data_IF_028833024691
#
_entry.id   IF_028833024691
#
_cell.length_a   1.000
_cell.length_b   1.000
_cell.length_c   1.000
_cell.angle_alpha   90.00
_cell.angle_beta   90.00
_cell.angle_gamma   90.00
#
_symmetry.space_group_name_H-M   'P 1'
#
loop_
_entity.id
_entity.type
_entity.pdbx_description
1 polymer ?
#
# COMPACT_ATOMS: atom_id res chain seq x y z
N UNK A 1 23.66 79.16 -116.03
CA UNK A 1 22.52 78.47 -116.79
C UNK A 1 21.33 77.85 -115.75
N UNK A 2 20.49 77.83 -116.51
CA UNK A 2 19.35 77.55 -115.40
C UNK A 2 19.12 76.69 -114.69
N UNK A 3 18.21 75.98 -114.06
CA UNK A 3 17.01 75.65 -113.23
C UNK A 3 16.48 75.20 -111.78
N UNK A 4 15.67 75.53 -110.92
CA UNK A 4 14.69 75.34 -110.02
C UNK A 4 14.93 73.95 -109.86
N UNK A 5 14.64 73.80 -108.03
CA UNK A 5 13.78 72.89 -107.83
C UNK A 5 13.76 73.40 -105.86
N UNK A 6 12.44 73.68 -105.58
CA UNK A 6 11.93 73.81 -104.02
C UNK A 6 11.90 72.86 -103.15
N UNK A 7 11.84 73.04 -101.89
CA UNK A 7 11.48 72.37 -100.82
C UNK A 7 12.65 72.02 -100.19
N UNK A 8 13.32 72.27 -98.55
CA UNK A 8 12.59 71.55 -97.57
C UNK A 8 13.58 72.02 -96.38
N UNK A 9 13.10 73.02 -95.64
CA UNK A 9 14.08 73.90 -94.81
C UNK A 9 12.58 74.41 -93.42
N UNK A 10 11.34 73.99 -93.64
CA UNK A 10 10.57 74.70 -92.84
C UNK A 10 9.32 73.74 -91.67
N UNK A 11 9.27 72.59 -92.88
CA UNK A 11 8.41 72.16 -92.09
C UNK A 11 8.67 70.46 -92.32
N UNK A 12 8.96 69.83 -91.23
CA UNK A 12 9.34 68.32 -90.74
C UNK A 12 9.70 68.05 -89.55
N UNK A 13 8.89 68.55 -88.47
CA UNK A 13 8.98 68.78 -86.97
C UNK A 13 7.53 68.81 -86.68
N UNK A 14 6.81 68.54 -86.97
CA UNK A 14 4.89 68.19 -86.44
C UNK A 14 4.50 66.86 -87.20
N UNK A 15 4.93 65.46 -87.30
CA UNK A 15 3.86 64.73 -87.74
C UNK A 15 3.68 63.27 -86.52
N UNK A 16 2.68 63.87 -85.95
CA UNK A 16 1.19 63.05 -85.44
C UNK A 16 2.61 61.69 -84.41
N UNK A 17 2.98 62.06 -83.50
CA UNK A 17 2.66 61.55 -81.83
C UNK A 17 1.44 61.38 -81.44
N UNK A 18 0.69 60.23 -81.89
CA UNK A 18 -1.02 60.24 -80.98
C UNK A 18 -0.12 59.82 -79.86
N UNK A 19 -0.21 61.25 -78.84
CA UNK A 19 -0.48 61.02 -77.64
C UNK A 19 -1.98 60.76 -76.88
N UNK A 20 -1.86 59.53 -76.25
CA UNK A 20 -3.32 58.90 -76.02
C UNK A 20 -3.06 60.30 -74.27
N UNK A 21 -3.47 61.42 -74.57
CA UNK A 21 -4.06 61.75 -72.92
C UNK A 21 -5.33 61.11 -72.29
N UNK A 22 -4.52 59.99 -71.37
CA UNK A 22 -5.42 59.95 -70.63
C UNK A 22 -6.08 60.88 -69.52
N UNK A 23 -6.96 62.25 -69.30
CA UNK A 23 -7.53 62.28 -68.32
C UNK A 23 -7.90 61.86 -67.49
N UNK A 24 -7.24 61.96 -66.42
CA UNK A 24 -7.55 61.65 -64.95
C UNK A 24 -8.65 62.79 -64.38
N UNK A 25 -9.33 61.75 -63.60
CA UNK A 25 -10.60 63.14 -63.00
C UNK A 25 -10.37 63.24 -61.37
N UNK A 26 -9.59 64.42 -61.42
CA UNK A 26 -9.54 64.96 -59.88
C UNK A 26 -10.59 65.25 -59.16
N UNK A 27 -11.22 65.16 -58.18
CA UNK A 27 -12.36 65.74 -57.94
C UNK A 27 -11.27 66.99 -56.18
N UNK A 28 -11.19 68.19 -56.18
CA UNK A 28 -10.43 68.58 -55.12
C UNK A 28 -8.72 68.46 -55.02
N UNK A 29 -8.39 67.85 -56.12
CA UNK A 29 -7.02 67.98 -56.58
C UNK A 29 -6.64 68.19 -58.07
N UNK A 30 -5.79 69.12 -58.47
CA UNK A 30 -4.92 69.53 -59.80
C UNK A 30 -4.21 68.33 -60.30
N UNK A 31 -3.84 67.44 -59.26
CA UNK A 31 -2.64 66.60 -59.41
C UNK A 31 -2.91 65.39 -59.27
N UNK A 32 -3.86 64.59 -59.73
CA UNK A 32 -4.68 63.09 -59.28
C UNK A 32 -2.83 62.04 -59.01
N UNK A 33 -2.82 61.36 -58.35
CA UNK A 33 -2.10 60.53 -58.64
C UNK A 33 -2.16 59.20 -59.73
N UNK A 34 -0.78 59.21 -60.43
CA UNK A 34 -0.55 58.70 -61.40
C UNK A 34 -1.05 57.15 -61.25
N UNK A 35 -1.75 56.75 -60.53
CA UNK A 35 -1.80 55.12 -60.93
C UNK A 35 -3.66 55.40 -60.14
N UNK A 36 -4.19 56.20 -60.51
CA UNK A 36 -5.58 56.28 -60.27
C UNK A 36 -6.49 57.30 -61.61
N UNK A 37 -7.20 56.52 -61.69
CA UNK A 37 -8.00 57.29 -62.73
C UNK A 37 -9.37 58.42 -62.45
N UNK A 38 -9.65 58.23 -61.16
CA UNK A 38 -10.25 59.25 -60.18
C UNK A 38 -9.58 59.31 -58.73
N UNK A 39 -9.06 60.59 -58.54
CA UNK A 39 -8.89 61.15 -57.07
C UNK A 39 -9.78 61.83 -56.37
N UNK A 40 -10.24 61.59 -55.14
CA UNK A 40 -11.41 62.29 -54.52
C UNK A 40 -10.37 62.91 -53.25
N UNK A 41 -9.83 64.08 -53.26
CA UNK A 41 -8.64 64.66 -52.17
C UNK A 41 -9.64 66.08 -51.47
N UNK A 42 -10.01 65.33 -49.87
CA UNK A 42 -10.88 66.57 -49.15
C UNK A 42 -10.37 66.03 -47.60
N UNK A 43 -10.26 66.87 -46.64
CA UNK A 43 -9.86 66.95 -45.47
C UNK A 43 -11.06 66.68 -44.22
N UNK A 44 -12.52 66.94 -45.15
CA UNK A 44 -13.66 66.91 -44.31
C UNK A 44 -15.11 66.40 -45.04
N UNK A 45 -14.66 66.17 -46.10
CA UNK A 45 -15.82 65.67 -47.21
C UNK A 45 -15.17 64.40 -47.69
N UNK A 46 -16.50 63.44 -47.66
CA UNK A 46 -16.47 62.29 -47.91
C UNK A 46 -17.31 62.26 -49.48
N UNK A 47 -16.99 60.42 -50.18
CA UNK A 47 -18.04 60.32 -51.31
C UNK A 47 -18.92 59.33 -50.68
N UNK A 48 -20.19 59.93 -51.23
CA UNK A 48 -21.88 59.17 -51.06
C UNK A 48 -22.16 58.62 -52.51
N UNK A 49 -21.59 56.63 -52.30
CA UNK A 49 -21.68 55.83 -53.23
C UNK A 49 -23.24 55.85 -53.39
N UNK A 50 -23.69 55.56 -54.48
CA UNK A 50 -25.43 55.09 -54.85
C UNK A 50 -26.01 54.37 -53.82
N UNK A 51 -26.98 54.80 -53.46
CA UNK A 51 -27.76 53.85 -51.75
C UNK A 51 -29.27 52.83 -52.30
N UNK A 52 -29.24 51.83 -52.84
CA UNK A 52 -30.10 51.16 -52.92
C UNK A 52 -30.61 50.30 -51.87
N UNK A 53 -31.77 49.95 -52.12
CA UNK A 53 -32.78 48.75 -51.24
C UNK A 53 -32.84 47.47 -51.65
N UNK A 54 -31.92 46.47 -51.79
CA UNK A 54 -31.87 45.36 -52.10
C UNK A 54 -32.35 44.35 -51.59
N UNK A 55 -32.96 43.67 -52.41
CA UNK A 55 -33.80 42.43 -51.88
C UNK A 55 -33.29 41.45 -51.20
N UNK A 56 -31.71 41.54 -51.48
CA UNK A 56 -31.33 39.93 -50.74
C UNK A 56 -30.05 40.02 -51.53
N UNK A 57 -29.20 39.18 -50.81
CA UNK A 57 -27.50 39.28 -51.78
C UNK A 57 -27.47 38.78 -53.61
N UNK A 58 -28.36 37.60 -53.57
CA UNK A 58 -28.77 37.42 -54.58
C UNK A 58 -29.65 38.31 -55.65
N UNK A 59 -30.15 39.69 -55.39
CA UNK A 59 -30.45 40.63 -56.20
C UNK A 59 -30.12 41.33 -56.76
N UNK A 60 -30.05 40.88 -58.36
CA UNK A 60 -29.91 41.32 -59.43
C UNK A 60 -31.05 42.06 -60.32
N UNK A 61 -32.28 42.60 -59.27
CA UNK A 61 -33.24 43.02 -60.15
C UNK A 61 -33.14 45.20 -59.70
N UNK A 62 -32.87 45.06 -58.31
CA UNK A 62 -33.13 46.37 -57.87
C UNK A 62 -31.54 47.15 -58.39
N UNK A 63 -30.50 46.68 -59.39
CA UNK A 63 -29.80 46.72 -60.06
C UNK A 63 -29.95 46.31 -61.28
N UNK A 64 -30.60 46.02 -62.25
CA UNK A 64 -30.04 44.77 -63.21
C UNK A 64 -28.44 44.98 -64.30
N UNK A 65 -28.05 43.46 -63.82
CA UNK A 65 -26.70 43.03 -64.97
C UNK A 65 -25.84 44.12 -63.97
N UNK A 66 -25.57 44.35 -62.72
CA UNK A 66 -24.36 44.50 -62.17
C UNK A 66 -23.27 44.47 -62.53
N UNK A 67 -22.28 45.17 -62.75
CA UNK A 67 -20.92 44.92 -62.91
C UNK A 67 -20.05 44.58 -61.95
N UNK A 68 -19.40 43.74 -61.72
CA UNK A 68 -18.22 43.08 -61.29
C UNK A 68 -17.88 44.51 -60.73
N UNK A 69 -17.23 44.32 -59.46
CA UNK A 69 -17.10 45.57 -58.27
C UNK A 69 -17.67 46.22 -58.22
N UNK A 70 -19.43 46.91 -58.76
CA UNK A 70 -19.63 47.77 -58.57
C UNK A 70 -20.02 48.00 -57.44
N UNK A 71 -19.89 49.07 -56.39
CA UNK A 71 -19.95 49.43 -55.25
C UNK A 71 -21.17 50.24 -54.91
N UNK A 72 -22.10 49.80 -53.78
CA UNK A 72 -23.36 50.46 -53.42
C UNK A 72 -23.46 50.20 -52.04
N UNK A 73 -24.24 51.66 -51.57
CA UNK A 73 -25.12 51.39 -49.98
C UNK A 73 -26.02 50.75 -50.12
N UNK A 74 -26.23 49.99 -49.39
CA UNK A 74 -27.67 49.05 -49.54
C UNK A 74 -28.31 49.65 -47.88
N UNK A 75 -29.16 49.79 -47.84
CA UNK A 75 -29.94 50.88 -47.13
C UNK A 75 -31.61 50.11 -46.27
N UNK A 76 -31.70 48.39 -46.65
CA UNK A 76 -32.75 47.78 -46.34
C UNK A 76 -32.22 46.93 -45.41
N UNK A 77 -33.11 46.36 -44.28
CA UNK A 77 -32.74 45.20 -43.85
C UNK A 77 -33.98 43.82 -44.79
N UNK A 78 -33.22 42.87 -44.72
CA UNK A 78 -34.27 42.23 -45.72
C UNK A 78 -33.69 41.15 -46.39
N UNK A 79 -33.83 39.97 -46.01
CA UNK A 79 -33.51 38.37 -46.09
C UNK A 79 -32.05 38.69 -45.28
N UNK A 80 -30.99 38.33 -46.21
CA UNK A 80 -29.61 38.42 -45.75
C UNK A 80 -29.01 39.89 -46.28
N UNK A 81 -29.44 40.50 -46.47
CA UNK A 81 -28.98 42.00 -46.80
C UNK A 81 -29.20 42.83 -45.37
N UNK A 82 -28.46 43.70 -44.78
CA UNK A 82 -28.59 44.81 -43.81
C UNK A 82 -27.85 46.35 -44.30
N UNK A 83 -28.51 47.20 -43.81
CA UNK A 83 -27.56 48.64 -44.14
C UNK A 83 -25.57 48.33 -43.91
N UNK A 84 -25.20 49.10 -45.12
CA UNK A 84 -24.01 48.85 -45.22
C UNK A 84 -22.90 48.87 -46.56
N UNK A 85 -22.10 49.08 -46.81
CA UNK A 85 -21.27 49.00 -48.40
C UNK A 85 -21.44 47.30 -48.79
N UNK A 86 -21.89 47.51 -49.90
CA UNK A 86 -22.40 46.35 -51.34
C UNK A 86 -21.06 46.31 -51.76
N UNK A 87 -20.81 45.10 -52.76
CA UNK A 87 -19.91 45.25 -54.18
C UNK A 87 -20.64 43.85 -54.83
N UNK A 88 -20.76 43.90 -56.07
CA UNK A 88 -21.16 42.98 -56.66
C UNK A 88 -19.86 42.10 -57.15
N UNK A 89 -19.89 40.80 -56.84
CA UNK A 89 -19.32 39.77 -57.75
C UNK A 89 -19.98 38.56 -57.97
N UNK A 90 -20.89 38.53 -58.95
CA UNK A 90 -22.12 37.45 -59.05
C UNK A 90 -23.38 37.45 -58.43
N UNK A 91 -22.67 38.05 -56.60
CA UNK A 91 -23.60 38.17 -55.81
C UNK A 91 -23.35 39.35 -54.95
N UNK A 92 -24.55 40.11 -54.70
CA UNK A 92 -23.68 41.20 -53.59
C UNK A 92 -22.60 41.02 -51.93
N UNK A 93 -21.96 40.97 -51.94
CA UNK A 93 -20.85 40.70 -50.94
C UNK A 93 -20.88 42.23 -50.38
N UNK A 94 -20.95 42.32 -48.96
CA UNK A 94 -20.64 43.18 -48.19
C UNK A 94 -19.37 43.79 -47.95
N UNK A 95 -18.84 44.52 -48.23
CA UNK A 95 -17.61 45.27 -47.95
C UNK A 95 -17.41 45.42 -46.24
N UNK A 96 -16.73 44.58 -45.91
CA UNK A 96 -16.61 44.57 -44.15
C UNK A 96 -16.51 46.04 -43.45
N UNK A 97 -16.92 45.61 -42.49
CA UNK A 97 -17.31 46.53 -41.20
C UNK A 97 -15.63 46.52 -40.63
N UNK A 98 -15.18 47.63 -39.80
CA UNK A 98 -14.04 47.78 -39.37
C UNK A 98 -14.45 47.13 -37.61
N UNK A 99 -13.95 46.44 -37.65
CA UNK A 99 -14.52 45.74 -36.30
C UNK A 99 -15.30 44.48 -36.23
N UNK A 100 -15.56 44.26 -36.98
CA UNK A 100 -16.87 42.89 -37.90
C UNK A 100 -16.51 42.80 -39.01
N UNK A 101 -15.75 41.45 -39.36
CA UNK A 101 -16.21 40.03 -39.05
C UNK A 101 -14.61 39.53 -38.26
N UNK A 102 -14.01 39.98 -37.33
CA UNK A 102 -14.01 38.17 -36.80
C UNK A 102 -15.19 37.33 -36.97
N UNK A 103 -15.59 36.22 -37.36
CA UNK A 103 -16.78 35.75 -37.55
C UNK A 103 -17.24 36.05 -35.95
N UNK A 104 -18.62 36.15 -35.94
CA UNK A 104 -19.44 35.62 -35.11
C UNK A 104 -19.06 34.55 -34.00
N UNK A 105 -18.51 33.41 -35.04
CA UNK A 105 -18.03 32.28 -34.68
C UNK A 105 -16.53 32.00 -33.71
N UNK A 106 -15.81 33.22 -33.99
CA UNK A 106 -14.36 33.03 -33.24
C UNK A 106 -14.95 33.16 -31.90
N UNK A 107 -14.19 32.90 -30.68
CA UNK A 107 -13.44 32.91 -29.38
C UNK A 107 -12.41 34.30 -29.19
N UNK A 108 -13.18 35.05 -28.72
CA UNK A 108 -12.76 37.03 -28.76
C UNK A 108 -11.77 36.41 -27.50
N UNK A 109 -10.68 37.12 -27.21
CA UNK A 109 -9.48 37.25 -26.29
C UNK A 109 -10.38 37.64 -25.04
N UNK A 110 -11.43 38.30 -24.76
CA UNK A 110 -12.42 39.08 -23.73
C UNK A 110 -12.91 37.60 -23.02
N UNK A 111 -13.12 36.71 -24.12
CA UNK A 111 -14.30 35.63 -23.90
C UNK A 111 -15.81 36.27 -24.62
N UNK A 112 -16.41 35.43 -25.32
CA UNK A 112 -17.90 35.40 -25.98
C UNK A 112 -18.65 35.59 -24.97
N UNK A 113 -20.14 36.63 -25.09
CA UNK A 113 -20.82 37.20 -24.32
C UNK A 113 -22.14 35.59 -24.87
N UNK A 114 -22.41 34.84 -23.52
CA UNK A 114 -23.40 34.07 -24.15
C UNK A 114 -24.44 34.82 -24.50
N UNK A 115 -25.35 34.33 -25.70
CA UNK A 115 -26.61 35.37 -26.13
C UNK A 115 -27.73 34.16 -25.61
N UNK A 116 -27.27 32.72 -26.24
CA UNK A 116 -28.21 31.60 -26.41
C UNK A 116 -27.83 30.30 -25.52
N UNK A 117 -26.99 30.64 -25.25
CA UNK A 117 -26.64 29.48 -24.44
C UNK A 117 -26.08 28.32 -24.92
N UNK A 118 -25.34 28.18 -25.78
CA UNK A 118 -24.85 27.27 -27.33
C UNK A 118 -24.07 27.93 -27.62
N UNK A 119 -23.17 28.37 -27.27
CA UNK A 119 -22.08 28.87 -27.69
C UNK A 119 -20.71 27.85 -27.21
N UNK A 120 -19.86 26.76 -28.21
CA UNK A 120 -19.09 26.20 -27.34
C UNK A 120 -17.68 26.53 -28.04
N UNK A 121 -16.37 26.27 -27.60
CA UNK A 121 -15.23 25.90 -28.25
C UNK A 121 -15.02 24.70 -28.40
N UNK A 122 -15.35 24.56 -29.92
CA UNK A 122 -14.72 22.84 -30.15
C UNK A 122 -14.85 22.68 -31.77
N UNK A 123 -15.42 21.20 -31.71
CA UNK A 123 -15.30 21.06 -33.39
C UNK A 123 -16.37 20.68 -33.69
N UNK A 124 -16.81 20.89 -35.10
CA UNK A 124 -18.46 20.59 -35.74
C UNK A 124 -18.31 18.81 -36.13
N UNK A 125 -17.31 18.21 -35.90
CA UNK A 125 -17.32 16.94 -36.58
C UNK A 125 -16.86 15.77 -35.68
N UNK A 126 -16.63 15.03 -36.14
CA UNK A 126 -15.56 13.65 -35.21
C UNK A 126 -14.52 13.51 -35.17
N UNK A 127 -13.92 15.07 -34.95
CA UNK A 127 -12.46 15.09 -34.72
C UNK A 127 -12.42 16.15 -33.21
N UNK A 128 -10.68 15.94 -32.75
CA UNK A 128 -10.99 16.00 -31.64
C UNK A 128 -10.67 17.30 -31.38
N UNK A 129 -10.83 18.25 -30.57
CA UNK A 129 -10.17 20.00 -30.23
C UNK A 129 -9.00 19.40 -29.63
N UNK A 130 -7.61 19.94 -30.74
CA UNK A 130 -6.36 20.10 -29.99
C UNK A 130 -6.08 21.30 -29.65
N UNK A 131 -5.43 21.44 -28.62
CA UNK A 131 -4.19 22.92 -28.06
C UNK A 131 -3.19 22.58 -28.26
N UNK A 132 -2.45 23.31 -28.89
CA UNK A 132 -1.10 23.51 -29.29
C UNK A 132 -0.48 24.84 -28.96
N UNK A 133 0.65 24.43 -28.62
CA UNK A 133 1.77 25.62 -28.22
C UNK A 133 2.81 25.60 -29.66
N UNK A 134 2.88 26.51 -29.94
CA UNK A 134 3.89 27.06 -31.75
C UNK A 134 3.05 25.86 -32.10
N UNK A 135 3.82 24.55 -32.51
CA UNK A 135 3.79 23.51 -33.54
C UNK A 135 3.58 22.28 -32.24
N UNK A 136 3.72 22.69 -30.95
CA UNK A 136 3.77 21.41 -30.20
C UNK A 136 2.37 21.20 -29.72
N UNK A 137 1.33 20.06 -29.80
CA UNK A 137 0.38 19.55 -29.61
C UNK A 137 0.68 19.28 -27.16
N UNK A 138 -0.62 20.50 -26.61
CA UNK A 138 -0.22 20.11 -25.60
C UNK A 138 -1.46 19.68 -24.72
N UNK A 139 -2.45 19.31 -25.57
CA UNK A 139 -3.72 19.20 -25.02
C UNK A 139 -4.48 18.35 -26.19
N UNK A 140 -4.98 17.34 -26.04
CA UNK A 140 -5.93 16.15 -27.00
C UNK A 140 -7.41 16.42 -26.34
N UNK A 141 -8.25 16.16 -26.96
CA UNK A 141 -9.97 16.22 -26.48
C UNK A 141 -10.44 15.41 -27.38
N UNK A 142 -10.57 14.04 -27.46
CA UNK A 142 -11.20 13.09 -28.29
C UNK A 142 -12.47 12.91 -28.39
N UNK A 143 -13.27 12.75 -29.03
CA UNK A 143 -14.44 12.56 -29.28
C UNK A 143 -15.15 11.07 -28.31
N UNK A 144 -14.15 10.18 -28.70
CA UNK A 144 -14.29 9.13 -27.99
C UNK A 144 -13.92 8.90 -26.36
N UNK A 145 -13.79 10.56 -25.44
CA UNK A 145 -13.52 10.32 -24.35
C UNK A 145 -12.46 10.61 -23.46
N UNK A 146 -10.92 10.16 -24.69
CA UNK A 146 -9.99 10.56 -24.33
C UNK A 146 -9.31 11.99 -24.16
N UNK A 147 -8.33 11.93 -23.08
CA UNK A 147 -8.21 13.06 -22.76
C UNK A 147 -6.66 13.23 -22.57
N UNK A 148 -5.80 14.16 -23.52
CA UNK A 148 -4.31 13.88 -23.13
C UNK A 148 -4.29 15.12 -23.12
N UNK A 149 -3.14 15.66 -22.04
CA UNK A 149 -2.57 16.77 -21.35
C UNK A 149 -1.36 17.16 -20.96
N UNK A 150 -0.03 17.67 -21.56
CA UNK A 150 1.15 17.61 -21.44
C UNK A 150 2.16 17.35 -22.78
N UNK A 151 3.67 17.83 -22.76
CA UNK A 151 3.82 17.56 -24.19
C UNK A 151 3.79 15.69 -24.25
N UNK A 152 3.48 15.55 -25.18
CA UNK A 152 4.02 14.46 -25.37
C UNK A 152 3.20 12.99 -24.93
N UNK A 153 2.25 13.53 -24.41
CA UNK A 153 1.34 12.74 -23.47
C UNK A 153 0.36 12.08 -25.04
N UNK A 154 -0.04 10.50 -24.63
CA UNK A 154 -0.79 10.01 -25.53
C UNK A 154 -1.97 9.69 -24.55
N UNK A 155 -3.26 10.01 -25.26
CA UNK A 155 -4.51 9.38 -24.67
C UNK A 155 -5.77 8.89 -25.84
N UNK A 156 -5.21 8.08 -26.75
CA UNK A 156 -6.04 7.86 -28.29
C UNK A 156 -6.67 6.82 -28.45
N UNK A 157 -7.13 6.36 -26.83
CA UNK A 157 -8.06 5.15 -26.70
C UNK A 157 -9.62 5.63 -25.87
N UNK A 158 -10.97 4.97 -26.25
CA UNK A 158 -12.09 5.28 -25.56
C UNK A 158 -12.17 5.55 -23.93
N UNK A 159 -12.32 6.77 -23.57
CA UNK A 159 -12.18 7.13 -22.18
C UNK A 159 -10.99 7.09 -21.05
N UNK A 160 -9.86 7.23 -22.10
CA UNK A 160 -8.85 7.13 -21.26
C UNK A 160 -8.27 8.71 -21.15
N UNK A 161 -7.24 8.94 -19.47
CA UNK A 161 -6.58 9.93 -19.70
C UNK A 161 -5.27 10.12 -19.48
N UNK A 162 -4.66 11.07 -19.95
CA UNK A 162 -2.94 11.09 -20.14
C UNK A 162 -2.68 12.71 -19.60
N UNK A 163 -2.08 12.73 -18.11
CA UNK A 163 -2.06 14.42 -18.06
C UNK A 163 -0.65 14.33 -17.34
N UNK A 164 0.42 14.62 -18.02
CA UNK A 164 1.59 15.30 -17.88
C UNK A 164 2.71 14.81 -19.08
N UNK A 165 3.92 15.46 -19.07
CA UNK A 165 4.68 15.29 -19.69
C UNK A 165 4.81 13.73 -20.14
N UNK A 166 5.01 13.06 -21.37
CA UNK A 166 5.09 11.72 -21.48
C UNK A 166 3.99 10.93 -20.95
N UNK A 167 3.30 11.11 -20.63
CA UNK A 167 2.41 10.46 -19.80
C UNK A 167 1.48 9.45 -20.69
N UNK A 168 1.69 8.30 -20.95
CA UNK A 168 1.07 7.47 -22.06
C UNK A 168 -0.54 6.44 -21.18
N UNK A 169 -1.69 6.79 -21.39
CA UNK A 169 -2.06 6.14 -21.63
C UNK A 169 -3.15 5.42 -22.68
N UNK A 170 -2.32 4.69 -23.60
CA UNK A 170 -2.65 3.48 -24.73
C UNK A 170 -3.00 2.36 -24.45
N UNK A 171 -4.02 1.83 -23.31
CA UNK A 171 -4.43 0.90 -23.15
C UNK A 171 -5.24 0.65 -23.60
N UNK A 172 -5.88 -0.28 -23.79
CA UNK A 172 -6.95 -0.15 -24.99
C UNK A 172 -8.70 0.31 -24.72
N UNK A 173 -8.70 0.51 -23.02
CA UNK A 173 -9.89 0.97 -23.00
C UNK A 173 -9.59 1.79 -21.42
N UNK A 174 -9.87 2.64 -20.86
CA UNK A 174 -10.31 2.96 -19.86
C UNK A 174 -8.71 3.02 -19.09
N UNK A 175 -7.65 3.43 -19.96
CA UNK A 175 -6.05 3.98 -19.20
C UNK A 175 -6.45 4.78 -18.68
N UNK A 176 -5.50 5.39 -17.22
CA UNK A 176 -5.66 6.66 -16.24
C UNK A 176 -4.05 6.67 -16.34
N UNK A 177 -3.28 7.57 -16.72
CA UNK A 177 -1.61 8.12 -16.90
C UNK A 177 -1.65 8.93 -15.82
N UNK A 178 -1.37 9.35 -15.07
CA UNK A 178 -1.37 11.24 -14.26
C UNK A 178 0.15 10.88 -13.39
N UNK A 179 0.64 11.98 -14.09
CA UNK A 179 2.44 11.62 -13.89
C UNK A 179 3.13 12.18 -15.29
N UNK A 180 4.18 12.75 -14.76
CA UNK A 180 5.27 12.36 -15.62
C UNK A 180 6.03 11.15 -15.83
N UNK A 181 5.88 10.65 -16.96
CA UNK A 181 6.09 9.36 -17.78
C UNK A 181 5.74 8.49 -16.91
N UNK A 182 4.31 8.55 -16.16
CA UNK A 182 3.34 7.60 -16.21
C UNK A 182 2.90 6.52 -17.13
N UNK A 183 2.70 5.54 -17.52
CA UNK A 183 2.06 4.56 -18.40
C UNK A 183 1.40 3.56 -17.73
N UNK A 184 -0.21 3.81 -18.38
CA UNK A 184 -1.02 2.70 -18.24
C UNK A 184 -1.44 2.04 -19.20
N UNK A 185 -0.60 1.22 -19.54
CA UNK A 185 -0.73 0.15 -20.49
C UNK A 185 -1.42 -1.13 -20.73
N UNK A 186 -2.47 -1.47 -19.54
CA UNK A 186 -3.23 -2.05 -19.40
C UNK A 186 -4.62 -1.50 -19.58
N UNK A 187 -5.68 -2.18 -19.74
CA UNK A 187 -7.05 -2.70 -19.88
C UNK A 187 -7.55 -1.59 -18.21
N UNK A 188 -8.22 -0.92 -18.31
CA UNK A 188 -8.25 -0.63 -17.11
C UNK A 188 -7.41 -0.18 -16.08
N UNK A 189 -6.70 0.02 -16.30
CA UNK A 189 -5.05 0.10 -15.27
C UNK A 189 -5.24 1.69 -15.53
N UNK A 190 -4.40 2.25 -13.87
CA UNK A 190 -4.28 3.15 -13.22
C UNK A 190 -2.74 3.23 -13.32
N UNK A 191 -2.29 4.43 -13.32
CA UNK A 191 -0.77 4.52 -13.40
C UNK A 191 -0.61 6.09 -13.00
N UNK A 192 -0.97 6.22 -11.92
CA UNK A 192 -0.68 7.70 -11.05
C UNK A 192 0.77 8.06 -10.52
N UNK A 193 1.58 9.27 -10.79
CA UNK A 193 2.54 9.03 -10.11
C UNK A 193 3.70 9.46 -11.21
N UNK A 194 4.78 10.54 -11.35
CA UNK A 194 5.91 10.17 -11.98
C UNK A 194 6.25 8.74 -12.20
N UNK A 195 6.22 8.19 -13.07
CA UNK A 195 6.92 7.06 -13.67
C UNK A 195 6.80 6.17 -13.29
N UNK A 196 4.91 6.01 -13.03
CA UNK A 196 4.54 4.56 -12.09
C UNK A 196 4.05 4.06 -13.64
N UNK A 197 3.82 2.80 -13.11
CA UNK A 197 3.93 1.92 -14.38
C UNK A 197 2.54 0.25 -13.94
N UNK A 198 1.09 0.99 -14.97
CA UNK A 198 0.60 0.05 -14.88
C UNK A 198 0.24 -0.95 -16.35
N UNK A 199 0.44 -2.38 -16.33
CA UNK A 199 1.15 -2.48 -17.34
C UNK A 199 -0.38 -4.18 -18.04
N UNK A 200 -1.40 -4.26 -16.61
CA UNK A 200 -1.84 -5.37 -17.40
C UNK A 200 -3.43 -4.58 -16.40
N UNK A 201 -4.57 -5.45 -17.05
CA UNK A 201 -5.89 -5.59 -16.64
C UNK A 201 -5.90 -4.97 -15.85
N UNK A 202 -7.12 -4.11 -15.34
CA UNK A 202 -7.20 -3.72 -13.83
C UNK A 202 -6.38 -3.24 -12.40
N UNK A 203 -4.58 -3.39 -13.22
CA UNK A 203 -3.62 -3.17 -12.71
C UNK A 203 -3.44 -1.64 -12.08
N UNK A 204 -2.89 -1.29 -10.84
CA UNK A 204 -3.44 0.10 -9.97
C UNK A 204 -1.94 -0.11 -9.55
N UNK A 205 -1.34 1.18 -10.43
CA UNK A 205 0.18 1.70 -9.35
C UNK A 205 -0.30 3.48 -9.44
N UNK A 206 0.35 3.64 -8.00
CA UNK A 206 -0.32 4.72 -7.52
C UNK A 206 1.37 4.97 -6.76
N UNK A 207 1.92 6.11 -6.89
CA UNK A 207 3.29 6.70 -6.63
C UNK A 207 4.12 7.07 -7.12
N UNK A 208 5.39 7.41 -6.94
CA UNK A 208 6.74 7.87 -7.60
C UNK A 208 6.93 6.50 -7.81
N UNK A 209 7.34 6.07 -9.16
CA UNK A 209 7.63 4.56 -9.61
C UNK A 209 7.14 3.72 -8.60
N UNK A 210 5.81 3.70 -8.77
CA UNK A 210 5.22 2.64 -8.38
C UNK A 210 4.52 1.70 -9.70
N UNK A 211 4.86 0.06 -9.90
CA UNK A 211 4.81 -0.94 -10.32
C UNK A 211 4.17 -1.98 -10.33
N UNK A 212 2.45 -1.91 -11.05
CA UNK A 212 1.33 -3.52 -11.14
C UNK A 212 1.76 -3.75 -12.38
N UNK A 213 2.57 -4.54 -12.20
CA UNK A 213 2.68 -5.64 -13.36
C UNK A 213 1.47 -7.09 -13.87
N UNK A 214 1.22 -7.56 -12.94
CA UNK A 214 0.19 -8.54 -13.29
C UNK A 214 -1.25 -8.16 -13.21
N UNK A 215 -2.03 -8.59 -13.68
CA UNK A 215 -4.03 -8.80 -13.82
C UNK A 215 -4.57 -8.81 -12.34
N UNK A 216 -5.01 -7.41 -12.02
CA UNK A 216 -5.67 -7.21 -11.23
C UNK A 216 -4.74 -6.88 -9.71
N UNK A 217 -3.35 -6.95 -10.13
CA UNK A 217 -2.37 -6.21 -8.90
C UNK A 217 -2.75 -4.71 -8.75
N UNK A 218 -2.39 -4.56 -7.49
CA UNK A 218 -2.24 -3.34 -6.89
C UNK A 218 -0.84 -3.01 -6.12
N UNK A 219 -0.38 -1.77 -6.73
CA UNK A 219 1.26 -1.06 -5.74
C UNK A 219 0.58 0.37 -5.83
N UNK A 220 0.65 0.19 -4.71
CA UNK A 220 0.60 2.01 -3.89
C UNK A 220 1.68 2.51 -2.75
N UNK A 221 1.96 3.24 -3.60
CA UNK A 221 3.30 4.08 -2.40
C UNK A 221 5.01 4.27 -3.53
N UNK A 222 5.87 5.18 -3.01
CA UNK A 222 6.93 5.15 -3.79
C UNK A 222 7.54 4.23 -3.84
N UNK A 223 7.93 4.03 -5.29
CA UNK A 223 8.78 2.21 -5.64
C UNK A 223 8.39 1.08 -5.05
N UNK A 224 6.80 0.67 -4.77
CA UNK A 224 6.23 -0.43 -4.65
C UNK A 224 5.97 -1.15 -5.99
N UNK A 225 6.40 -2.43 -5.72
CA UNK A 225 6.11 -3.66 -6.82
C UNK A 225 5.01 -4.37 -6.34
N UNK A 226 4.00 -4.43 -7.36
CA UNK A 226 3.07 -5.64 -7.33
C UNK A 226 3.07 -6.38 -8.56
N UNK A 227 3.57 -7.40 -8.69
CA UNK A 227 4.12 -8.38 -9.76
C UNK A 227 3.41 -9.81 -10.09
N UNK A 228 2.69 -10.26 -8.86
CA UNK A 228 1.84 -11.50 -9.27
C UNK A 228 0.56 -11.04 -9.26
N UNK A 229 0.03 -11.96 -9.70
CA UNK A 229 -1.97 -11.84 -10.26
C UNK A 229 -2.24 -11.65 -9.14
N UNK A 230 -3.77 -10.57 -8.51
CA UNK A 230 -4.29 -10.50 -7.70
C UNK A 230 -2.98 -9.66 -6.51
N UNK A 231 -1.95 -9.55 -6.17
CA UNK A 231 -1.17 -9.18 -5.39
C UNK A 231 -1.34 -7.58 -4.74
N UNK A 232 -1.01 -7.59 -4.01
CA UNK A 232 -1.35 -5.94 -3.32
C UNK A 232 0.27 -5.36 -2.32
N UNK A 233 0.89 -4.18 -3.04
CA UNK A 233 2.27 -3.73 -2.47
C UNK A 233 1.38 -2.22 -1.92
N UNK A 234 1.37 -2.18 -0.53
CA UNK A 234 1.10 -0.89 -0.20
C UNK A 234 2.27 -0.34 0.81
N UNK A 235 2.35 0.95 0.86
CA UNK A 235 3.89 1.30 1.29
C UNK A 235 5.05 2.19 0.60
N UNK A 236 6.07 2.29 1.22
CA UNK A 236 7.37 2.03 0.72
C UNK A 236 8.05 1.39 0.37
N UNK A 237 8.53 0.81 -1.19
CA UNK A 237 10.01 0.07 -1.76
C UNK A 237 9.26 -1.33 -1.22
N UNK A 238 7.71 -1.41 -0.86
CA UNK A 238 7.41 -3.15 -1.05
C UNK A 238 7.44 -3.89 -2.40
N UNK A 239 7.40 -5.22 -2.10
CA UNK A 239 7.24 -6.46 -3.05
C UNK A 239 6.48 -7.31 -3.33
N UNK A 240 5.18 -7.48 -3.58
CA UNK A 240 4.33 -8.80 -3.46
C UNK A 240 4.16 -9.13 -5.08
N UNK A 241 5.33 -10.22 -5.24
CA UNK A 241 5.54 -10.91 -6.48
C UNK A 241 4.75 -12.23 -6.52
N UNK A 242 4.15 -12.93 -5.81
CA UNK A 242 3.85 -14.01 -5.68
C UNK A 242 1.92 -13.92 -6.53
N UNK A 243 1.68 -14.64 -6.38
CA UNK A 243 -0.18 -14.90 -7.01
C UNK A 243 -0.85 -15.08 -5.78
N UNK A 244 -1.65 -14.12 -5.51
CA UNK A 244 -2.19 -13.19 -4.26
C UNK A 244 -1.53 -13.58 -2.79
N UNK A 245 -0.46 -12.63 -3.30
CA UNK A 245 0.25 -12.12 -2.17
C UNK A 245 0.12 -10.64 -1.72
N UNK A 246 0.57 -10.42 -0.62
CA UNK A 246 0.37 -9.04 0.17
C UNK A 246 1.92 -8.58 0.81
N UNK A 247 2.14 -7.04 0.50
CA UNK A 247 3.31 -6.90 1.14
C UNK A 247 2.64 -5.76 1.54
N UNK A 248 2.78 -5.11 3.03
CA UNK A 248 2.66 -3.49 3.83
C UNK A 248 3.66 -3.14 4.55
N UNK A 249 3.95 -2.28 4.56
CA UNK A 249 4.57 -1.21 5.41
C UNK A 249 6.01 -0.60 4.47
N UNK A 250 7.51 -0.73 5.06
CA UNK A 250 8.47 -0.62 4.20
C UNK A 250 9.02 -1.50 4.03
N UNK A 251 9.87 -1.80 2.67
CA UNK A 251 10.69 -2.66 2.22
C UNK A 251 10.38 -4.47 2.75
N UNK A 252 8.60 -4.47 2.81
CA UNK A 252 8.13 -5.64 3.17
C UNK A 252 8.28 -6.44 1.48
N UNK A 253 8.50 -7.63 1.87
CA UNK A 253 8.45 -8.76 0.67
C UNK A 253 7.12 -9.98 0.90
N UNK A 254 6.57 -9.66 -0.32
CA UNK A 254 5.72 -11.30 -0.17
C UNK A 254 6.04 -12.28 -1.42
N UNK A 255 6.77 -12.98 -1.45
CA UNK A 255 7.36 -13.70 -2.32
C UNK A 255 6.65 -15.35 -2.66
N UNK A 256 6.02 -16.26 -1.34
CA UNK A 256 5.07 -16.84 -1.49
C UNK A 256 3.68 -16.84 -1.73
N UNK A 257 3.37 -18.22 -2.30
CA UNK A 257 1.86 -17.52 -3.20
C UNK A 257 0.51 -17.74 -1.96
N UNK A 258 -0.15 -16.57 -1.98
CA UNK A 258 -0.96 -15.94 -0.72
C UNK A 258 -0.36 -15.87 0.37
N UNK A 259 1.08 -15.33 -0.20
CA UNK A 259 1.55 -14.90 1.69
C UNK A 259 1.32 -13.37 1.58
N UNK A 260 1.38 -13.54 2.74
CA UNK A 260 1.50 -11.67 3.45
C UNK A 260 2.68 -11.34 4.44
N UNK A 261 3.07 -10.36 3.89
CA UNK A 261 4.41 -9.99 4.67
C UNK A 261 3.84 -8.75 5.39
N UNK A 262 3.78 -8.24 6.70
CA UNK A 262 3.76 -7.00 7.30
C UNK A 262 4.59 -6.16 8.25
N UNK A 263 5.15 -4.73 7.74
CA UNK A 263 5.85 -4.28 8.71
C UNK A 263 7.28 -3.83 7.78
N UNK A 264 7.78 -2.89 8.69
CA UNK A 264 9.34 -3.13 8.29
C UNK A 264 10.54 -4.12 7.67
N UNK A 265 10.54 -4.79 6.75
CA UNK A 265 11.28 -5.36 6.10
C UNK A 265 11.06 -6.79 6.72
N UNK A 266 9.45 -7.19 6.37
CA UNK A 266 9.08 -8.01 6.63
C UNK A 266 9.50 -8.81 5.01
N UNK A 267 9.43 -10.17 6.02
CA UNK A 267 9.19 -11.08 4.44
C UNK A 267 8.65 -12.32 4.49
N UNK A 268 7.80 -12.63 3.96
CA UNK A 268 6.79 -14.26 3.53
C UNK A 268 7.11 -14.59 2.55
N UNK A 269 8.23 -15.45 2.28
CA UNK A 269 8.48 -16.68 1.30
C UNK A 269 7.68 -17.72 1.09
N UNK A 270 6.89 -18.26 1.92
CA UNK A 270 6.24 -19.60 2.03
C UNK A 270 4.91 -19.60 1.75
N UNK A 271 4.39 -20.42 1.04
CA UNK A 271 3.21 -20.48 0.67
C UNK A 271 1.99 -20.47 1.78
N UNK A 272 1.11 -19.43 1.38
CA UNK A 272 -0.09 -19.13 2.21
C UNK A 272 0.62 -18.44 4.20
N UNK A 273 1.62 -18.35 4.40
CA UNK A 273 2.24 -18.02 5.19
C UNK A 273 1.95 -16.57 5.81
N UNK A 274 2.00 -16.29 6.87
CA UNK A 274 1.70 -14.62 7.39
C UNK A 274 2.93 -14.00 7.69
N UNK A 275 3.66 -13.69 8.00
CA UNK A 275 4.70 -12.74 8.97
C UNK A 275 4.79 -11.33 8.87
N UNK A 276 4.84 -11.11 10.29
CA UNK A 276 4.72 -9.77 11.14
C UNK A 276 6.01 -9.27 11.44
N UNK A 277 6.54 -8.52 10.38
CA UNK A 277 7.92 -7.92 10.77
C UNK A 277 8.95 -8.61 10.47
N UNK A 278 9.89 -8.08 10.65
CA UNK A 278 11.79 -8.54 10.19
C UNK A 278 11.78 -9.34 11.20
N UNK A 279 12.21 -11.13 10.36
CA UNK A 279 12.33 -12.20 11.18
C UNK A 279 13.82 -12.03 11.18
N UNK A 280 14.95 -11.39 10.77
CA UNK A 280 16.32 -11.37 10.87
C UNK A 280 16.54 -10.49 12.46
N UNK A 281 15.58 -9.56 12.72
CA UNK A 281 15.54 -8.51 13.66
C UNK A 281 15.62 -9.01 14.76
N UNK A 282 16.11 -8.83 15.97
CA UNK A 282 15.60 -8.86 17.08
C UNK A 282 14.52 -7.80 17.71
N UNK A 283 14.23 -6.76 17.11
CA UNK A 283 13.73 -5.74 17.46
C UNK A 283 12.29 -5.75 16.90
N UNK A 284 11.82 -6.54 16.13
CA UNK A 284 10.45 -6.92 15.48
C UNK A 284 10.14 -7.84 16.62
N UNK A 285 8.51 -7.12 16.79
CA UNK A 285 7.71 -6.93 17.94
C UNK A 285 6.43 -6.93 17.39
N UNK A 286 5.62 -8.18 17.83
CA UNK A 286 4.08 -7.76 17.79
C UNK A 286 3.25 -7.24 19.33
N UNK A 287 2.62 -6.90 19.39
CA UNK A 287 1.97 -6.39 20.40
C UNK A 287 0.33 -6.37 20.35
N UNK A 288 -0.24 -7.44 21.34
CA UNK A 288 -1.87 -7.50 21.64
C UNK A 288 -2.35 -6.66 22.66
N UNK A 289 -3.01 -5.29 22.54
CA UNK A 289 -3.39 -4.96 23.85
C UNK A 289 -2.38 -4.00 24.58
N UNK A 290 -1.39 -4.13 23.78
CA UNK A 290 -0.20 -2.95 24.52
C UNK A 290 0.58 -2.06 23.35
N UNK A 291 1.31 -1.02 23.71
CA UNK A 291 2.10 -0.46 22.83
C UNK A 291 3.62 -0.69 23.14
N UNK A 292 4.16 -1.42 24.35
CA UNK A 292 5.28 -1.63 24.64
C UNK A 292 5.67 -2.75 24.88
N UNK A 293 5.46 -3.36 23.61
CA UNK A 293 5.86 -5.58 23.94
C UNK A 293 6.99 -5.22 24.00
N UNK A 294 7.54 -5.93 25.42
CA UNK A 294 8.84 -6.30 25.41
C UNK A 294 9.10 -7.45 25.14
N UNK A 295 8.65 -8.81 24.70
CA UNK A 295 8.53 -10.09 24.24
C UNK A 295 8.52 -9.41 22.75
N UNK A 296 8.79 -10.80 21.76
CA UNK A 296 8.84 -10.61 20.39
C UNK A 296 6.61 -10.86 19.56
N UNK A 297 6.11 -11.82 20.93
CA UNK A 297 4.52 -11.29 20.85
C UNK A 297 4.26 -11.32 22.41
N UNK A 298 3.75 -9.80 22.52
CA UNK A 298 3.34 -10.02 23.76
C UNK A 298 1.55 -9.33 23.99
N UNK A 299 0.98 -10.37 24.12
CA UNK A 299 -0.43 -9.84 24.66
C UNK A 299 -0.58 -9.78 25.99
N UNK A 300 -1.61 -8.66 26.29
CA UNK A 300 -2.32 -7.86 27.59
C UNK A 300 -3.39 -8.78 27.60
N UNK A 301 -3.82 -9.38 28.02
CA UNK A 301 -4.89 -10.43 28.31
C UNK A 301 -4.59 -11.78 28.05
N UNK A 302 -6.19 -12.52 27.74
CA UNK A 302 -6.25 -13.56 27.71
C UNK A 302 -5.51 -14.50 26.18
N UNK A 303 -4.81 -15.30 26.20
CA UNK A 303 -4.90 -16.27 24.70
C UNK A 303 -5.53 -16.99 24.95
N UNK A 304 -6.62 -17.38 24.29
CA UNK A 304 -7.68 -18.99 24.21
C UNK A 304 -6.65 -19.94 22.26
N UNK A 305 -5.78 -20.75 23.35
CA UNK A 305 -5.62 -21.91 22.38
C UNK A 305 -6.71 -23.16 22.49
N UNK A 306 -6.96 -23.83 20.85
CA UNK A 306 -8.03 -25.00 20.95
C UNK A 306 -7.81 -25.94 20.15
N UNK A 307 -7.42 -26.49 20.36
CA UNK A 307 -6.66 -28.08 20.06
C UNK A 307 -7.62 -29.17 19.79
N UNK A 308 -8.63 -29.00 20.49
CA UNK A 308 -9.59 -30.47 20.60
C UNK A 308 -9.40 -30.93 22.16
N UNK A 309 -8.37 -30.78 22.99
CA UNK A 309 -7.98 -31.31 23.78
C UNK A 309 -8.13 -30.42 25.09
N UNK A 310 -8.53 -29.18 25.07
CA UNK A 310 -8.44 -28.09 25.99
C UNK A 310 -9.63 -28.79 27.06
N UNK A 311 -9.11 -29.00 28.41
CA UNK A 311 -10.13 -29.22 29.79
C UNK A 311 -9.77 -28.92 30.82
N UNK A 312 -10.74 -29.37 32.02
CA UNK A 312 -9.98 -28.89 33.43
C UNK A 312 -9.06 -30.34 34.08
N UNK A 313 -7.98 -29.95 34.53
CA UNK A 313 -6.89 -30.54 34.86
C UNK A 313 -6.23 -31.58 33.71
N UNK A 314 -6.41 -30.52 32.31
CA UNK A 314 -4.93 -30.37 31.85
C UNK A 314 -4.03 -29.09 31.86
N UNK A 315 -3.42 -28.84 31.39
CA UNK A 315 -1.93 -27.69 30.97
C UNK A 315 -1.40 -27.94 30.21
N UNK A 316 -1.37 -26.61 29.84
CA UNK A 316 -0.44 -26.28 28.35
C UNK A 316 1.39 -26.95 28.06
N UNK A 317 1.91 -27.66 27.40
CA UNK A 317 3.24 -27.97 27.33
C UNK A 317 3.57 -27.48 26.73
N UNK A 318 4.89 -27.40 26.39
CA UNK A 318 5.90 -27.27 24.56
C UNK A 318 6.96 -28.87 24.78
N UNK A 319 6.82 -28.89 23.59
CA UNK A 319 7.22 -30.22 23.13
C UNK A 319 8.85 -29.72 22.66
N UNK A 320 9.99 -30.43 22.74
CA UNK A 320 11.22 -30.23 22.60
C UNK A 320 11.64 -29.30 20.91
N UNK A 321 10.17 -29.01 20.29
CA UNK A 321 10.45 -28.34 18.74
C UNK A 321 9.66 -27.05 19.28
N UNK A 322 9.15 -26.62 20.50
CA UNK A 322 8.21 -25.44 20.91
C UNK A 322 7.39 -25.59 20.72
N UNK A 323 6.17 -26.84 20.18
CA UNK A 323 4.75 -27.29 19.98
C UNK A 323 3.99 -27.22 21.19
N UNK A 324 3.65 -26.41 21.56
CA UNK A 324 2.43 -25.82 22.24
C UNK A 324 1.27 -27.42 22.31
N UNK A 325 0.77 -28.17 23.51
CA UNK A 325 -0.03 -28.63 23.61
C UNK A 325 -1.35 -29.21 24.68
N UNK A 326 -2.40 -29.75 25.07
CA UNK A 326 -2.54 -29.74 26.16
C UNK A 326 -2.58 -31.36 26.71
N UNK A 327 -2.20 -31.52 27.85
CA UNK A 327 -2.07 -32.68 28.43
C UNK A 327 -2.70 -32.58 29.82
N UNK A 328 -2.79 -34.20 30.38
CA UNK A 328 -3.53 -34.18 31.72
C UNK A 328 -2.45 -33.87 32.85
N UNK A 329 -2.51 -33.07 33.76
CA UNK A 329 -1.70 -33.11 34.99
C UNK A 329 -0.65 -34.61 35.37
N UNK A 330 -1.72 -35.24 35.54
CA UNK A 330 -1.98 -36.70 36.49
C UNK A 330 -0.67 -37.50 35.41
N UNK A 331 0.04 -37.18 34.27
CA UNK A 331 0.49 -37.57 33.52
C UNK A 331 1.90 -37.77 33.97
N UNK A 332 2.16 -36.27 35.14
CA UNK A 332 3.80 -35.62 35.61
C UNK A 332 3.58 -36.20 36.80
N UNK A 333 2.21 -36.56 37.20
CA UNK A 333 2.66 -37.09 39.02
C UNK A 333 3.79 -38.29 39.19
N UNK A 334 4.99 -37.57 39.61
CA UNK A 334 5.79 -38.52 40.57
C UNK A 334 5.75 -38.70 41.72
N UNK A 335 5.68 -39.65 42.58
CA UNK A 335 4.99 -39.96 44.13
C UNK A 335 5.19 -41.46 44.51
N UNK A 336 5.80 -41.45 45.58
CA UNK A 336 5.99 -42.72 46.00
C UNK A 336 5.87 -42.52 47.80
N UNK A 337 5.03 -43.13 48.79
CA UNK A 337 5.10 -43.43 50.16
C UNK A 337 5.51 -44.72 50.34
N UNK A 338 5.97 -44.60 51.76
CA UNK A 338 6.45 -46.22 52.38
C UNK A 338 5.96 -45.97 54.09
N UNK A 339 5.98 -46.96 54.28
CA UNK A 339 5.48 -46.77 56.07
C UNK A 339 6.19 -47.93 57.22
N UNK A 340 6.12 -47.33 58.44
CA UNK A 340 6.29 -48.61 59.43
C UNK A 340 5.17 -48.69 60.39
N UNK A 341 4.46 -49.68 60.11
CA UNK A 341 3.52 -50.14 61.28
C UNK A 341 3.52 -51.40 62.10
N UNK A 342 4.70 -52.52 61.87
CA UNK A 342 4.54 -53.27 63.23
C UNK A 342 5.28 -53.22 63.94
N UNK A 343 5.38 -54.12 65.15
CA UNK A 343 5.30 -54.01 66.21
C UNK A 343 7.00 -53.32 66.77
N UNK A 344 6.92 -52.92 67.71
CA UNK A 344 8.31 -51.83 67.91
C UNK A 344 9.45 -52.59 67.65
N UNK A 345 10.45 -51.71 67.20
CA UNK A 345 12.00 -52.33 67.17
C UNK A 345 13.07 -51.08 67.85
N UNK A 346 13.81 -51.96 68.15
CA UNK A 346 14.94 -51.39 68.79
C UNK A 346 16.29 -50.90 66.99
N UNK A 347 16.34 -49.83 67.01
CA UNK A 347 17.26 -49.24 65.86
C UNK A 347 18.42 -48.71 66.12
N UNK A 348 19.33 -49.94 65.41
CA UNK A 348 20.56 -49.36 66.13
C UNK A 348 21.26 -48.60 64.30
N UNK A 349 22.43 -47.83 65.16
CA UNK A 349 22.93 -46.95 63.93
C UNK A 349 22.78 -47.51 62.50
N UNK A 350 22.13 -46.93 61.45
CA UNK A 350 22.01 -47.24 59.96
C UNK A 350 20.64 -46.77 59.25
N UNK A 351 20.47 -47.46 58.37
CA UNK A 351 19.00 -46.85 57.09
C UNK A 351 18.06 -47.34 58.58
N UNK A 352 16.84 -46.77 58.34
CA UNK A 352 15.42 -47.31 58.82
C UNK A 352 14.68 -48.38 57.70
N UNK A 353 14.80 -49.65 58.35
CA UNK A 353 13.98 -50.57 57.52
C UNK A 353 12.56 -49.93 58.28
N UNK A 354 11.23 -49.93 56.50
CA UNK A 354 10.21 -50.03 56.19
C UNK A 354 9.63 -51.29 56.30
N UNK A 355 8.54 -51.53 56.66
CA UNK A 355 7.60 -52.87 56.12
C UNK A 355 6.25 -52.73 55.42
N UNK A 356 5.46 -51.74 55.21
CA UNK A 356 4.70 -51.79 54.55
C UNK A 356 5.10 -50.66 53.43
N UNK A 357 5.21 -50.93 51.74
CA UNK A 357 5.35 -50.45 50.86
C UNK A 357 3.86 -49.68 50.67
N UNK A 358 4.09 -48.26 50.04
CA UNK A 358 2.54 -47.49 50.10
C UNK A 358 2.29 -47.86 48.96
N UNK A 359 1.96 -46.19 48.24
CA UNK A 359 1.63 -45.95 47.15
C UNK A 359 2.58 -45.28 46.23
N UNK A 360 2.62 -45.75 44.95
CA UNK A 360 3.85 -45.25 44.06
C UNK A 360 3.00 -45.04 42.64
N UNK A 361 3.47 -43.75 42.06
CA UNK A 361 3.34 -43.39 40.74
C UNK A 361 5.08 -42.92 39.93
N UNK A 362 5.00 -43.78 39.48
CA UNK A 362 6.62 -43.32 38.63
C UNK A 362 7.67 -43.49 39.44
N UNK A 363 7.83 -43.81 40.51
CA UNK A 363 8.44 -44.30 41.88
C UNK A 363 8.97 -45.85 42.15
N UNK A 364 10.17 -46.35 42.00
CA UNK A 364 10.22 -48.17 42.61
C UNK A 364 10.19 -47.86 44.47
N UNK A 365 9.71 -48.31 45.51
CA UNK A 365 9.71 -48.66 46.52
C UNK A 365 10.17 -49.42 46.72
N UNK A 366 11.03 -49.64 48.36
CA UNK A 366 11.89 -51.04 48.71
C UNK A 366 11.40 -50.28 50.32
N UNK A 367 11.61 -51.48 50.85
CA UNK A 367 11.49 -51.39 52.58
C UNK A 367 12.42 -50.47 53.33
N UNK A 368 13.92 -50.16 52.29
CA UNK A 368 14.65 -49.19 52.95
C UNK A 368 14.76 -47.61 52.27
N UNK A 369 14.23 -47.68 51.22
CA UNK A 369 14.14 -46.78 49.91
C UNK A 369 13.25 -46.15 49.34
N UNK A 370 12.99 -44.90 48.41
CA UNK A 370 11.70 -44.67 47.55
C UNK A 370 13.04 -44.10 46.23
N UNK A 371 13.17 -44.86 45.11
CA UNK A 371 13.88 -44.76 44.31
C UNK A 371 12.91 -44.03 43.15
N UNK A 372 13.48 -42.74 42.65
CA UNK A 372 12.93 -42.22 41.29
C UNK A 372 13.63 -43.32 39.99
N UNK A 373 12.99 -43.17 39.06
CA UNK A 373 13.32 -44.29 37.82
C UNK A 373 13.97 -42.94 37.10
N UNK A 374 13.23 -42.67 35.52
CA UNK A 374 14.37 -41.87 34.92
C UNK A 374 14.07 -40.31 34.85
N UNK A 375 13.42 -39.74 35.72
CA UNK A 375 12.92 -38.20 35.68
C UNK A 375 14.05 -36.92 36.93
N UNK A 376 15.15 -37.14 36.16
CA UNK A 376 15.93 -35.93 37.24
C UNK A 376 14.83 -34.65 38.12
N UNK A 377 14.88 -34.26 39.22
CA UNK A 377 14.57 -32.93 39.27
C UNK A 377 14.92 -32.79 41.03
N UNK A 378 14.19 -31.82 41.22
CA UNK A 378 13.99 -31.54 43.11
C UNK A 378 12.77 -32.33 43.04
N UNK A 379 12.96 -33.38 44.12
CA UNK A 379 12.21 -33.98 45.46
C UNK A 379 11.53 -33.54 46.78
N UNK A 380 10.13 -33.23 46.84
CA UNK A 380 10.26 -32.75 48.01
C UNK A 380 9.89 -34.15 48.97
N UNK A 381 10.70 -34.18 50.12
CA UNK A 381 10.93 -35.57 51.15
C UNK A 381 10.36 -35.07 52.12
N UNK A 382 8.82 -35.97 52.50
CA UNK A 382 8.69 -35.37 54.37
C UNK A 382 8.57 -36.83 54.57
N UNK A 383 9.14 -36.83 56.06
CA UNK A 383 9.42 -37.79 56.80
C UNK A 383 8.31 -37.84 58.36
N UNK A 384 7.88 -38.42 58.85
CA UNK A 384 7.66 -38.46 60.26
C UNK A 384 8.43 -40.16 60.96
N UNK A 385 9.11 -39.98 62.27
CA UNK A 385 9.09 -40.65 63.05
C UNK A 385 8.30 -40.28 64.50
N UNK A 386 7.84 -42.11 64.86
CA UNK A 386 7.63 -41.65 66.60
C UNK A 386 8.94 -42.60 67.10
N UNK A 387 9.17 -42.07 68.03
CA UNK A 387 10.21 -42.45 69.05
C UNK A 387 9.37 -42.74 70.24
N UNK A 388 9.81 -43.87 71.05
CA UNK A 388 9.42 -44.26 72.45
C UNK A 388 10.71 -44.41 73.27
N UNK A 389 11.05 -44.22 74.38
CA UNK A 389 11.93 -44.54 75.19
C UNK A 389 11.38 -44.85 76.42
N UNK A 390 11.82 -46.73 76.76
CA UNK A 390 11.02 -47.12 78.04
C UNK A 390 11.65 -46.80 79.40
N UNK A 391 13.13 -46.96 79.43
CA UNK A 391 14.04 -46.65 80.29
C UNK A 391 15.06 -45.49 80.31
N UNK A 392 15.88 -45.62 81.03
CA UNK A 392 17.70 -44.92 81.09
C UNK A 392 17.99 -43.20 80.76
N UNK A 393 18.66 -42.91 80.38
CA UNK A 393 18.85 -41.40 80.74
C UNK A 393 18.50 -40.38 78.86
N UNK A 394 18.18 -39.63 79.33
CA UNK A 394 17.72 -38.89 78.22
C UNK A 394 19.47 -39.21 76.67
N UNK A 395 18.64 -39.22 75.54
CA UNK A 395 19.57 -39.34 74.58
C UNK A 395 18.77 -38.57 73.49
N UNK A 396 20.08 -37.90 72.46
CA UNK A 396 19.66 -36.88 71.44
C UNK A 396 20.31 -37.53 69.88
N UNK A 397 19.64 -38.47 69.98
CA UNK A 397 19.91 -39.00 68.26
C UNK A 397 19.49 -37.66 67.17
N UNK A 398 20.32 -38.43 65.98
CA UNK A 398 20.39 -37.05 64.82
C UNK A 398 19.30 -38.37 63.71
N UNK A 399 18.86 -37.98 62.93
CA UNK A 399 17.94 -38.68 61.79
C UNK A 399 18.24 -37.49 60.28
N UNK A 400 18.80 -38.33 59.50
CA UNK A 400 19.01 -37.52 57.95
C UNK A 400 18.56 -38.72 56.62
N UNK A 401 18.74 -37.65 55.45
CA UNK A 401 18.35 -38.16 54.64
C UNK A 401 19.37 -39.19 53.79
N UNK A 402 19.78 -39.91 53.17
CA UNK A 402 20.54 -40.18 52.24
C UNK A 402 20.35 -40.69 50.99
N UNK A 403 21.13 -40.80 50.10
CA UNK A 403 20.92 -41.26 48.65
C UNK A 403 21.95 -43.03 49.10
N UNK A 404 20.77 -43.80 48.91
CA UNK A 404 21.91 -44.69 49.24
C UNK A 404 22.33 -45.29 50.32
N UNK A 405 21.81 -44.57 51.94
CA UNK A 405 22.09 -44.50 52.91
C UNK A 405 23.76 -43.31 53.02
N UNK A 406 24.12 -42.96 52.13
CA UNK A 406 24.67 -41.93 52.11
C UNK A 406 24.24 -40.21 52.06
N UNK A 407 24.93 -40.05 53.32
CA UNK A 407 23.71 -38.78 53.70
C UNK A 407 23.91 -37.32 52.79
N UNK A 408 22.77 -37.07 52.70
CA UNK A 408 22.88 -35.74 52.00
C UNK A 408 22.87 -34.58 52.86
N UNK A 409 23.88 -33.77 52.90
CA UNK A 409 24.28 -32.73 53.92
C UNK A 409 23.48 -31.49 53.50
N UNK A 410 22.74 -31.21 55.41
CA UNK A 410 21.96 -30.20 55.40
C UNK A 410 20.27 -31.23 56.31
N UNK A 411 20.20 -31.99 56.08
CA UNK A 411 19.25 -33.20 56.07
C UNK A 411 18.88 -33.66 57.24
N UNK A 412 20.49 -33.75 58.68
CA UNK A 412 20.87 -33.58 60.10
C UNK A 412 19.13 -33.11 60.67
N UNK A 413 18.44 -33.79 61.77
CA UNK A 413 17.83 -32.99 62.35
C UNK A 413 17.87 -34.46 63.59
N UNK A 414 18.08 -33.67 64.76
CA UNK A 414 17.96 -33.67 66.57
C UNK A 414 17.22 -33.63 67.31
N UNK A 415 17.14 -35.05 67.94
CA UNK A 415 15.87 -35.33 68.62
C UNK A 415 16.48 -35.71 70.02
N UNK A 416 15.66 -34.69 70.80
CA UNK A 416 16.04 -35.20 72.46
C UNK A 416 15.14 -35.80 72.96
N UNK A 417 14.91 -36.94 73.23
CA UNK A 417 13.74 -37.97 73.84
C UNK A 417 14.30 -38.61 75.65
N UNK A 418 13.55 -38.58 76.79
CA UNK A 418 13.59 -38.46 77.43
C UNK A 418 12.68 -39.56 78.08
N UNK A 419 13.42 -40.32 79.38
CA UNK A 419 13.02 -41.41 80.23
C UNK A 419 11.30 -41.46 80.05
N UNK A 420 11.19 -42.41 79.60
CA UNK A 420 9.46 -42.52 79.46
C UNK A 420 8.62 -41.76 78.70
N UNK A 421 9.27 -40.65 77.83
CA UNK A 421 8.79 -39.84 76.73
C UNK A 421 8.55 -40.84 75.17
N UNK A 422 7.23 -40.69 74.76
CA UNK A 422 6.72 -40.86 73.58
C UNK A 422 7.13 -39.20 72.61
N UNK A 423 7.45 -39.35 71.05
CA UNK A 423 8.13 -38.30 70.46
C UNK A 423 7.93 -38.50 69.24
N UNK A 424 6.70 -37.63 68.50
CA UNK A 424 7.15 -37.64 66.94
C UNK A 424 7.45 -36.82 66.41
N UNK A 425 8.34 -36.65 65.41
CA UNK A 425 8.83 -36.16 64.30
C UNK A 425 8.82 -35.66 63.12
N UNK A 426 8.45 -34.82 62.39
CA UNK A 426 8.04 -34.43 61.43
C UNK A 426 9.22 -33.38 60.75
N UNK A 427 9.56 -33.88 59.49
CA UNK A 427 10.60 -32.89 58.24
C UNK A 427 10.19 -33.34 56.97
N UNK A 428 9.61 -31.91 56.25
CA UNK A 428 10.50 -31.91 54.80
C UNK A 428 11.54 -31.44 54.60
N UNK A 429 11.86 -32.33 53.72
CA UNK A 429 13.01 -31.31 52.78
C UNK A 429 13.19 -31.73 51.59
N UNK A 430 13.81 -30.73 50.89
CA UNK A 430 14.06 -30.94 48.85
C UNK A 430 15.48 -31.71 48.84
N UNK A 431 15.14 -32.70 48.21
CA UNK A 431 16.46 -33.39 47.56
C UNK A 431 16.62 -33.61 46.00
N UNK A 432 17.64 -32.92 45.74
CA UNK A 432 17.84 -33.23 44.17
C UNK A 432 18.23 -34.59 44.30
N UNK A 433 17.40 -35.23 43.19
CA UNK A 433 17.79 -36.89 42.23
C UNK A 433 17.57 -36.56 41.32
N UNK A 434 18.79 -37.32 40.80
CA UNK A 434 19.47 -37.81 39.51
C UNK A 434 18.37 -39.22 38.98
N UNK A 435 18.16 -39.65 37.76
CA UNK A 435 17.95 -41.10 37.62
C UNK A 435 18.25 -42.20 38.19
N UNK A 436 17.48 -43.43 38.96
CA UNK A 436 17.63 -44.25 39.73
C UNK A 436 18.37 -44.04 41.16
N UNK A 437 17.74 -42.87 41.61
CA UNK A 437 19.08 -42.44 42.99
C UNK A 437 17.27 -43.00 44.07
N UNK A 438 18.09 -43.68 45.48
CA UNK A 438 16.87 -44.03 46.62
C UNK A 438 17.25 -43.16 47.54
N UNK A 439 15.97 -42.15 47.66
CA UNK A 439 16.21 -41.72 49.22
C UNK A 439 15.89 -42.41 50.52
N UNK A 440 16.88 -42.38 51.25
CA UNK A 440 16.81 -43.23 52.58
C UNK A 440 16.64 -42.21 53.79
N UNK A 441 16.10 -42.80 54.76
CA UNK A 441 16.03 -42.14 55.64
C UNK A 441 16.86 -43.03 57.17
N UNK A 442 17.95 -42.52 57.86
CA UNK A 442 19.23 -42.94 58.77
C UNK A 442 19.13 -42.37 60.26
N UNK A 443 19.79 -42.80 61.09
CA UNK A 443 19.71 -42.71 62.29
C UNK A 443 20.82 -43.15 63.00
N UNK A 444 21.49 -41.76 63.66
CA UNK A 444 22.63 -42.40 64.75
C UNK A 444 21.75 -43.14 66.45
N UNK A 445 21.09 -43.79 65.96
CA UNK A 445 20.40 -44.22 67.06
C UNK A 445 21.35 -45.27 67.51
N UNK A 446 21.33 -45.41 68.65
CA UNK A 446 22.21 -46.57 69.64
C UNK A 446 22.24 -46.84 70.99
N UNK A 447 20.63 -46.94 71.38
CA UNK A 447 20.04 -46.69 72.70
C UNK A 447 19.23 -48.24 72.78
N UNK A 448 19.59 -49.25 73.10
CA UNK A 448 18.47 -50.41 73.47
C UNK A 448 17.46 -50.21 74.46
N UNK A 449 16.88 -49.33 74.90
CA UNK A 449 15.90 -49.06 75.58
C UNK A 449 14.82 -47.96 74.71
N UNK A 450 15.62 -47.58 73.31
CA UNK A 450 14.75 -46.33 72.74
C UNK A 450 14.63 -47.12 71.27
N UNK A 451 12.94 -47.06 71.20
CA UNK A 451 12.15 -47.83 70.57
C UNK A 451 11.06 -46.87 69.17
N UNK A 452 11.79 -47.32 67.51
CA UNK A 452 11.16 -46.92 66.54
C UNK A 452 9.34 -47.47 67.16
N UNK A 453 8.64 -46.74 66.86
CA UNK A 453 6.76 -47.04 67.08
C UNK A 453 6.10 -46.96 65.93
N UNK A 454 6.26 -45.93 64.71
CA UNK A 454 6.33 -45.97 63.54
C UNK A 454 7.20 -44.80 62.49
N UNK A 455 6.73 -45.11 61.75
CA UNK A 455 7.80 -44.21 60.31
C UNK A 455 6.73 -43.98 59.19
N UNK A 456 7.24 -42.78 58.95
CA UNK A 456 6.59 -42.67 56.86
C UNK A 456 7.35 -41.63 56.31
N UNK A 457 7.75 -42.36 55.17
CA UNK A 457 8.67 -41.47 54.14
C UNK A 457 7.49 -41.32 52.99
N UNK A 458 7.43 -39.86 52.56
CA UNK A 458 6.80 -39.47 51.61
C UNK A 458 8.08 -39.05 50.73
N UNK A 459 7.72 -39.23 48.98
CA UNK A 459 8.64 -38.70 47.89
C UNK A 459 7.59 -38.02 46.98
N UNK A 460 7.61 -37.00 46.91
CA UNK A 460 6.66 -36.44 45.61
C UNK A 460 7.37 -35.44 44.86
N UNK A 461 7.75 -35.47 43.39
CA UNK A 461 8.29 -34.34 42.47
C UNK A 461 7.21 -33.13 42.44
N UNK A 462 8.77 -32.10 42.50
CA UNK A 462 7.97 -30.53 42.84
C UNK A 462 7.74 -30.11 41.31
N UNK A 463 6.42 -29.89 40.55
CA UNK A 463 6.30 -29.59 39.13
C UNK A 463 6.45 -28.08 39.17
#
# INVERSE_FOLDING_TARGET
MKRNLLSLAGIAMLLLSTVKSHSQVGIGTTTPDASSILEIKSTNSGLLIPRVSLLSTADASTIPFPATSLLVYNTSTNSDVTPGYYYWEGVWKRLATVGGAASIDDWKLVGNDLVTGNEYLGTNNYYPLVLKVNTEEIGNFHPNGGISLGIYSIANVNNSVAIGNFADASGQVRAFAIGVGSIASGTSSYAIGESSYSSNTNSIAFGNSATSSATSSTAIGYGSDATGTYSTAVGFDNTASASYSGAFGYRSVASGVGSTAIGYRATSSQTEAIVLGNSSSSSARVGIGTNTPDEKLHVVGSIKMVDGNQGNGKTMVSDANGKGRWVNMDSYKIYGEIYKYSSPYNLYSGILSFDILGASQNLNLSYTAIQNQTRVGVFKVTYSITLQKTTGPAITPYFYLGIWGTEINGTRSYVTIANGETKTITLTKYVNLLSYQGVTLSSSMADPDTQVISANMIVELVN
#
